data_IF_817407347100
#
_entry.id   IF_817407347100
#
_cell.length_a   1.000
_cell.length_b   1.000
_cell.length_c   1.000
_cell.angle_alpha   90.00
_cell.angle_beta   90.00
_cell.angle_gamma   90.00
#
_symmetry.space_group_name_H-M   'P 1'
#
loop_
_entity.id
_entity.type
_entity.pdbx_description
1 polymer ?
#
# COMPACT_ATOMS: atom_id res chain seq x y z
N UNK A 1 7.19 36.55 1.03
CA UNK A 1 7.86 35.66 2.26
C UNK A 1 6.26 34.99 3.07
N UNK A 2 6.03 34.03 2.67
CA UNK A 2 5.27 33.22 2.81
C UNK A 2 5.77 31.78 2.82
N UNK A 3 6.19 31.23 4.52
CA UNK A 3 6.59 30.23 4.67
C UNK A 3 5.73 29.14 5.15
N UNK A 4 4.57 28.61 3.79
CA UNK A 4 3.86 27.34 4.17
C UNK A 4 4.99 26.84 4.58
N UNK A 5 4.93 26.03 6.20
CA UNK A 5 5.33 24.89 6.40
C UNK A 5 4.12 24.09 5.68
N UNK A 6 5.51 23.09 4.63
CA UNK A 6 3.89 22.13 3.96
C UNK A 6 3.95 21.12 5.54
N UNK A 7 3.29 21.22 5.48
CA UNK A 7 2.53 20.28 6.83
C UNK A 7 3.21 18.58 6.81
N UNK A 8 4.21 18.49 6.38
CA UNK A 8 5.03 17.13 6.25
C UNK A 8 3.80 15.69 6.46
N UNK A 9 3.37 15.27 5.54
CA UNK A 9 2.66 14.17 5.82
C UNK A 9 2.98 12.95 7.19
N UNK A 10 2.26 12.55 7.61
CA UNK A 10 2.37 11.89 9.21
C UNK A 10 3.25 10.29 8.31
N UNK A 11 3.52 9.85 8.99
CA UNK A 11 3.95 8.14 8.13
C UNK A 11 2.70 7.37 9.27
N UNK A 12 2.25 6.58 8.87
CA UNK A 12 1.23 6.03 9.62
C UNK A 12 1.14 4.64 9.45
N UNK A 13 0.97 3.30 9.94
CA UNK A 13 0.97 1.79 10.15
C UNK A 13 -0.44 1.60 10.54
N UNK A 14 -0.77 0.18 9.01
CA UNK A 14 -1.96 -0.32 10.01
C UNK A 14 -1.84 -1.79 10.79
N UNK A 15 -0.37 -1.95 10.60
CA UNK A 15 0.60 -3.15 11.64
C UNK A 15 1.63 -3.01 11.81
N UNK A 16 1.98 -3.21 12.84
CA UNK A 16 3.69 -2.89 13.54
C UNK A 16 3.91 -4.28 14.36
N UNK A 17 5.23 -4.52 14.09
CA UNK A 17 5.65 -5.72 15.11
C UNK A 17 7.09 -5.04 15.82
N UNK A 18 6.66 -5.05 17.11
CA UNK A 18 8.14 -4.30 17.83
C UNK A 18 8.91 -5.96 18.86
N UNK A 19 9.79 -5.39 18.78
CA UNK A 19 11.00 -6.72 19.88
C UNK A 19 11.35 -5.67 20.73
N UNK A 20 11.64 -6.06 21.59
CA UNK A 20 12.03 -5.72 23.41
C UNK A 20 12.51 -6.34 24.18
N UNK A 21 12.93 -5.89 25.57
CA UNK A 21 13.64 -6.95 26.32
C UNK A 21 12.24 -8.09 26.94
N UNK A 22 12.50 -8.80 27.07
CA UNK A 22 11.39 -9.58 27.85
C UNK A 22 10.86 -9.82 28.94
N UNK A 23 12.00 -8.52 30.04
CA UNK A 23 11.47 -8.20 31.09
C UNK A 23 10.12 -7.20 30.99
N UNK A 24 10.16 -6.74 29.92
CA UNK A 24 8.92 -5.67 29.78
C UNK A 24 7.47 -6.04 29.71
N UNK A 25 7.41 -7.19 30.10
CA UNK A 25 5.92 -8.73 29.67
C UNK A 25 6.15 -8.47 31.52
N UNK A 26 5.57 -7.44 32.86
CA UNK A 26 5.38 -7.23 34.01
C UNK A 26 4.45 -8.47 34.41
N UNK A 27 2.97 -8.73 33.75
CA UNK A 27 2.57 -9.79 34.22
C UNK A 27 1.91 -10.55 33.24
N UNK A 28 1.01 -11.28 33.61
CA UNK A 28 -0.03 -12.40 32.68
C UNK A 28 -1.19 -12.35 33.56
N UNK A 29 -2.81 -11.79 32.71
CA UNK A 29 -3.58 -11.76 33.30
C UNK A 29 -4.56 -13.24 33.03
N UNK A 30 -3.66 -13.84 31.69
CA UNK A 30 -4.39 -14.82 31.06
C UNK A 30 -3.67 -15.76 31.07
N UNK A 31 -4.24 -17.12 30.99
CA UNK A 31 -3.05 -18.26 30.32
C UNK A 31 -2.49 -17.75 29.39
N UNK A 32 -1.03 -17.84 29.14
CA UNK A 32 -0.48 -18.30 27.65
C UNK A 32 -0.31 -19.36 27.71
N UNK A 33 -0.01 -19.58 26.00
CA UNK A 33 0.54 -20.87 25.54
C UNK A 33 1.88 -20.95 25.73
N UNK A 34 2.28 -22.09 26.28
CA UNK A 34 3.62 -22.73 26.39
C UNK A 34 4.56 -22.64 25.01
N UNK A 35 5.65 -22.44 24.99
CA UNK A 35 6.62 -23.23 23.69
C UNK A 35 7.23 -23.75 24.24
N UNK A 36 7.65 -25.13 23.94
CA UNK A 36 8.74 -26.03 24.20
C UNK A 36 9.88 -26.28 22.82
N UNK A 37 11.38 -26.69 23.42
CA UNK A 37 11.93 -27.17 22.62
C UNK A 37 12.17 -28.54 22.61
N UNK A 38 12.21 -28.50 21.01
CA UNK A 38 11.68 -29.95 20.21
C UNK A 38 12.43 -31.46 21.12
N UNK A 39 13.36 -31.05 21.61
CA UNK A 39 14.30 -31.89 21.79
C UNK A 39 14.43 -32.57 23.45
N UNK A 40 14.58 -31.06 23.83
CA UNK A 40 14.80 -31.09 25.35
C UNK A 40 13.46 -31.32 26.07
N UNK A 41 12.46 -30.74 25.67
CA UNK A 41 10.95 -30.63 26.43
C UNK A 41 11.31 -29.75 27.44
N UNK A 42 12.04 -28.38 27.60
CA UNK A 42 12.33 -27.36 27.77
C UNK A 42 11.50 -26.36 27.75
N UNK A 43 10.84 -25.90 28.11
CA UNK A 43 10.19 -24.45 28.60
C UNK A 43 10.98 -23.27 27.95
N UNK A 44 10.79 -23.31 26.59
CA UNK A 44 11.54 -21.79 25.84
C UNK A 44 11.02 -19.97 25.77
N UNK A 45 9.33 -20.29 26.16
CA UNK A 45 8.42 -19.08 25.98
C UNK A 45 7.42 -19.42 26.28
N UNK A 46 6.56 -18.04 25.94
CA UNK A 46 5.01 -18.23 26.15
C UNK A 46 4.29 -17.41 24.83
N UNK A 47 3.80 -17.47 24.38
CA UNK A 47 2.59 -16.37 23.82
C UNK A 47 0.95 -16.48 24.16
N UNK A 48 0.50 -15.37 23.34
CA UNK A 48 -1.13 -15.28 23.56
C UNK A 48 -0.79 -14.65 21.73
N UNK A 49 -2.31 -15.47 21.04
CA UNK A 49 -2.47 -14.76 19.92
C UNK A 49 -4.00 -15.09 20.04
N UNK A 50 -4.80 -13.26 19.53
CA UNK A 50 -5.99 -13.30 19.34
C UNK A 50 -6.82 -14.34 18.26
N UNK A 51 -5.81 -14.87 17.51
CA UNK A 51 -6.51 -15.76 16.02
C UNK A 51 -7.37 -16.94 16.29
N UNK A 52 -7.90 -16.99 17.66
CA UNK A 52 -8.84 -17.77 18.33
C UNK A 52 -9.58 -17.22 19.63
N UNK A 53 -9.38 -15.99 19.54
CA UNK A 53 -10.28 -15.05 20.96
C UNK A 53 -10.96 -14.29 20.34
N UNK A 54 -12.28 -14.87 20.12
CA UNK A 54 -13.47 -14.21 19.55
C UNK A 54 -13.64 -12.26 20.45
N UNK A 55 -12.70 -11.94 21.76
CA UNK A 55 -13.32 -11.09 21.81
C UNK A 55 -12.19 -10.07 21.47
N UNK A 56 -11.07 -10.67 21.27
CA UNK A 56 -9.60 -9.39 20.39
C UNK A 56 -10.00 -9.97 18.89
N UNK A 57 -11.45 -9.09 18.44
CA UNK A 57 -11.44 -9.52 16.53
C UNK A 57 -10.46 -8.67 15.90
N UNK A 58 -9.05 -9.02 16.02
CA UNK A 58 -8.41 -7.80 15.41
C UNK A 58 -6.93 -8.56 16.10
N UNK A 59 -6.00 -8.21 14.67
CA UNK A 59 -4.72 -9.01 15.25
C UNK A 59 -3.78 -8.67 16.40
N UNK A 60 -3.72 -9.31 17.31
CA UNK A 60 -3.03 -8.97 18.21
C UNK A 60 -2.00 -10.01 19.17
N UNK A 61 -0.71 -10.01 18.75
CA UNK A 61 0.47 -11.21 19.29
C UNK A 61 1.34 -11.02 20.16
N UNK A 62 1.53 -11.36 21.34
CA UNK A 62 2.18 -10.98 22.46
C UNK A 62 3.26 -12.52 22.71
N UNK A 63 4.55 -11.93 22.83
CA UNK A 63 5.68 -14.07 22.73
C UNK A 63 6.71 -12.97 23.83
N UNK A 64 6.88 -14.38 24.56
CA UNK A 64 8.23 -14.22 25.10
C UNK A 64 9.31 -15.18 24.56
N UNK A 65 10.16 -14.70 24.17
CA UNK A 65 11.28 -16.17 24.41
C UNK A 65 12.34 -16.01 25.30
N UNK A 66 12.36 -17.07 26.41
CA UNK A 66 13.94 -16.95 27.40
C UNK A 66 14.93 -16.84 26.43
N UNK A 67 14.95 -17.76 25.61
CA UNK A 67 16.66 -18.08 25.04
C UNK A 67 17.19 -16.81 24.45
N UNK A 68 16.25 -16.43 23.58
CA UNK A 68 16.70 -14.80 23.21
C UNK A 68 16.31 -13.61 24.08
N UNK A 69 16.09 -13.75 25.31
CA UNK A 69 15.36 -12.88 26.00
C UNK A 69 14.42 -11.63 25.24
N UNK A 70 13.75 -11.66 24.37
CA UNK A 70 13.07 -11.11 23.85
C UNK A 70 11.41 -11.19 23.93
N UNK A 71 10.44 -9.86 24.06
CA UNK A 71 9.37 -10.06 23.92
C UNK A 71 9.24 -9.27 22.78
N UNK A 72 8.16 -10.20 22.03
CA UNK A 72 7.40 -9.59 20.87
C UNK A 72 5.71 -9.29 20.86
N UNK A 73 5.81 -7.83 20.57
CA UNK A 73 4.33 -7.36 20.27
C UNK A 73 3.88 -7.05 19.11
N UNK A 74 3.00 -8.17 18.46
CA UNK A 74 2.64 -7.37 16.85
C UNK A 74 1.22 -7.27 17.67
N UNK A 75 0.61 -5.99 16.29
CA UNK A 75 -0.37 -6.06 16.55
C UNK A 75 -1.01 -4.68 15.36
N UNK A 76 -2.31 -4.90 14.94
CA UNK A 76 -2.76 -3.96 14.14
C UNK A 76 -3.30 -2.63 14.74
N UNK A 77 -4.12 -1.57 14.26
CA UNK A 77 -4.20 -0.29 14.40
C UNK A 77 -5.56 -0.36 14.70
N UNK A 78 -6.84 -1.11 14.92
CA UNK A 78 -7.69 -1.68 15.05
C UNK A 78 -7.99 -1.84 16.87
N UNK A 79 -6.61 -2.53 17.36
CA UNK A 79 -6.11 -1.52 18.87
C UNK A 79 -6.73 -0.56 19.09
N UNK A 80 -6.82 0.67 18.31
CA UNK A 80 -7.06 1.52 18.82
C UNK A 80 -8.73 1.87 18.82
N UNK A 81 -9.16 1.17 18.59
CA UNK A 81 -10.59 0.81 18.24
C UNK A 81 -11.63 1.99 17.87
N UNK A 82 -12.48 3.13 18.09
CA UNK A 82 -12.93 4.05 17.74
C UNK A 82 -11.86 5.02 16.88
N UNK A 83 -10.63 5.11 17.31
CA UNK A 83 -10.01 5.83 16.93
C UNK A 83 -8.92 4.84 15.69
N UNK A 84 -9.28 3.84 15.45
CA UNK A 84 -8.94 3.03 14.12
C UNK A 84 -8.43 3.78 13.00
N UNK A 85 -9.04 4.65 12.55
CA UNK A 85 -9.19 5.71 11.43
C UNK A 85 -7.47 6.35 11.27
N UNK A 86 -7.48 6.79 13.29
CA UNK A 86 -6.12 7.44 13.06
C UNK A 86 -4.68 6.74 12.51
N UNK A 87 -5.15 5.63 12.88
CA UNK A 87 -3.48 4.21 12.54
C UNK A 87 -2.57 4.48 13.15
N UNK A 88 -1.42 3.38 13.04
CA UNK A 88 -0.41 3.62 14.26
C UNK A 88 0.44 4.42 13.86
N UNK A 89 0.65 5.38 14.93
CA UNK A 89 1.66 6.86 14.41
C UNK A 89 2.48 7.46 15.64
N UNK A 90 3.75 8.07 15.75
CA UNK A 90 3.94 8.73 16.64
C UNK A 90 3.04 9.25 17.81
N UNK A 91 1.51 9.42 16.98
CA UNK A 91 0.48 10.51 18.52
C UNK A 91 0.10 9.31 18.84
N UNK A 92 -0.32 7.94 18.14
CA UNK A 92 -1.02 7.13 18.88
C UNK A 92 -0.41 5.63 19.46
N UNK A 93 0.79 5.74 19.07
CA UNK A 93 1.60 4.44 19.42
C UNK A 93 1.52 4.42 21.37
N UNK A 94 1.27 5.16 21.95
CA UNK A 94 1.45 5.25 23.35
C UNK A 94 -0.02 5.22 23.74
N UNK A 95 -0.86 4.99 22.86
CA UNK A 95 -2.64 4.86 23.27
C UNK A 95 -2.17 3.32 22.64
N UNK A 96 -2.07 2.64 21.87
CA UNK A 96 -2.27 1.42 21.44
C UNK A 96 -0.91 0.74 22.57
N UNK A 97 -0.23 1.13 23.07
CA UNK A 97 0.14 0.36 24.20
C UNK A 97 -0.49 0.05 25.32
N UNK A 98 -1.22 1.41 25.55
CA UNK A 98 -1.98 1.73 26.67
C UNK A 98 -3.26 1.21 26.29
N UNK A 99 -3.94 0.46 25.28
CA UNK A 99 -5.23 -0.32 24.90
C UNK A 99 -4.79 -1.52 25.52
N UNK A 100 -3.31 -2.31 25.43
CA UNK A 100 -2.66 -3.72 25.39
C UNK A 100 -2.71 -3.79 26.62
N UNK A 101 -3.04 -3.32 27.89
CA UNK A 101 -3.10 -3.22 29.20
C UNK A 101 -4.34 -3.50 29.64
N UNK A 102 -4.96 -2.81 29.02
CA UNK A 102 -6.66 -2.55 29.07
C UNK A 102 -7.63 -4.11 28.77
N UNK A 103 -6.66 -4.76 27.49
CA UNK A 103 -7.60 -6.05 27.24
C UNK A 103 -7.86 -6.83 28.88
N UNK A 104 -7.07 -6.57 29.48
CA UNK A 104 -7.02 -7.62 30.59
C UNK A 104 -6.43 -9.18 30.51
N UNK A 105 -5.40 -8.57 29.53
CA UNK A 105 -4.74 -9.94 28.72
C UNK A 105 -3.33 -10.31 29.70
N UNK A 106 -2.38 -9.11 29.80
CA UNK A 106 -1.11 -8.75 30.38
C UNK A 106 -0.95 -7.54 30.80
N UNK A 107 0.18 -6.95 31.60
CA UNK A 107 0.70 -5.76 32.15
C UNK A 107 2.19 -5.59 31.09
N UNK A 108 2.12 -4.96 30.12
CA UNK A 108 3.40 -4.62 30.04
C UNK A 108 3.89 -2.61 30.30
N UNK A 109 5.31 -2.95 30.64
CA UNK A 109 6.35 -1.61 30.57
C UNK A 109 5.99 -0.23 29.46
N UNK A 110 4.76 0.42 29.35
CA UNK A 110 5.20 1.05 28.02
C UNK A 110 6.34 1.72 27.68
N UNK A 111 6.74 2.47 28.94
CA UNK A 111 7.88 3.66 28.61
C UNK A 111 9.43 2.80 28.17
N UNK A 112 9.54 1.99 28.90
CA UNK A 112 10.31 0.85 28.69
C UNK A 112 10.39 0.45 27.32
N UNK A 113 9.44 -0.10 26.20
CA UNK A 113 9.30 -0.35 25.35
C UNK A 113 9.71 0.38 24.12
N UNK A 114 8.61 1.84 24.88
CA UNK A 114 8.75 2.89 24.05
C UNK A 114 10.01 3.36 23.31
N UNK A 115 11.00 3.39 24.55
CA UNK A 115 12.24 3.76 24.96
C UNK A 115 13.21 3.07 24.26
N UNK A 116 13.34 1.69 24.66
CA UNK A 116 14.44 0.40 24.06
C UNK A 116 13.81 -0.04 22.97
N UNK A 117 12.01 -0.32 22.64
CA UNK A 117 11.56 -1.59 21.62
C UNK A 117 12.46 -1.19 19.92
N UNK A 118 12.19 -1.77 19.21
CA UNK A 118 12.85 -2.08 18.20
C UNK A 118 11.79 -2.45 16.95
N UNK A 119 11.55 -1.63 15.78
CA UNK A 119 10.40 -2.52 15.00
C UNK A 119 11.35 -3.20 13.80
N UNK A 120 10.42 -4.38 13.61
CA UNK A 120 10.72 -5.56 12.76
C UNK A 120 10.04 -6.40 11.68
N UNK A 121 8.63 -5.57 11.78
CA UNK A 121 7.92 -5.64 10.64
C UNK A 121 6.81 -4.19 10.61
N UNK A 122 6.58 -4.07 9.63
CA UNK A 122 5.53 -2.87 10.12
C UNK A 122 4.50 -2.80 8.46
N UNK A 123 3.18 -2.58 8.49
CA UNK A 123 2.55 -2.48 7.28
C UNK A 123 2.39 -0.61 7.02
N UNK A 124 2.77 -0.20 5.92
CA UNK A 124 2.65 1.51 6.24
C UNK A 124 1.88 1.50 5.22
N UNK A 125 0.71 2.50 5.89
CA UNK A 125 -0.97 2.50 5.24
C UNK A 125 -1.42 4.07 5.14
N UNK A 126 -2.15 4.17 4.08
CA UNK A 126 -2.55 5.69 4.04
C UNK A 126 -4.18 5.38 3.33
N UNK A 127 -4.88 6.28 4.09
CA UNK A 127 -6.06 6.38 3.11
C UNK A 127 -6.49 7.88 2.17
N UNK A 128 -6.48 7.13 0.65
CA UNK A 128 -6.88 8.38 0.38
C UNK A 128 -8.14 8.76 0.17
N UNK A 129 -8.64 9.61 -0.04
CA UNK A 129 -10.19 10.35 -1.09
C UNK A 129 -9.55 10.06 -2.30
N UNK A 130 -10.23 8.43 -2.65
CA UNK A 130 -10.34 8.12 -3.90
C UNK A 130 -11.17 6.87 -3.66
N UNK A 131 -11.99 6.61 -5.01
CA UNK A 131 -12.82 5.87 -5.36
C UNK A 131 -11.99 4.70 -6.68
N UNK A 132 -11.83 3.56 -6.07
CA UNK A 132 -11.13 2.98 -6.93
C UNK A 132 -12.34 1.42 -7.71
N UNK A 133 -12.99 2.54 -9.14
CA UNK A 133 -13.91 1.47 -10.12
C UNK A 133 -13.11 0.78 -10.70
N UNK A 134 -14.10 0.39 -11.72
CA UNK A 134 -13.31 -1.06 -12.18
C UNK A 134 -12.41 -0.47 -13.40
N UNK A 135 -13.03 0.69 -14.14
CA UNK A 135 -12.35 1.33 -15.00
C UNK A 135 -10.91 2.28 -14.44
N UNK A 136 -10.54 2.46 -13.01
CA UNK A 136 -9.29 3.00 -12.11
C UNK A 136 -8.51 1.49 -12.39
N UNK A 137 -8.85 0.60 -11.71
CA UNK A 137 -8.41 -0.59 -11.80
C UNK A 137 -8.09 -0.86 -13.36
N UNK A 138 -8.57 -0.66 -14.29
CA UNK A 138 -8.11 -1.39 -15.95
C UNK A 138 -6.66 -0.08 -15.95
N UNK A 139 -6.79 0.82 -15.64
CA UNK A 139 -5.78 2.42 -16.19
C UNK A 139 -4.79 1.58 -15.28
N UNK A 140 -4.90 1.04 -14.16
CA UNK A 140 -3.87 0.63 -13.19
C UNK A 140 -3.02 -0.60 -13.57
N UNK A 141 -3.49 -1.37 -14.27
CA UNK A 141 -3.11 -2.78 -14.91
C UNK A 141 -2.36 -2.23 -16.15
N UNK A 142 -2.95 -1.46 -17.12
CA UNK A 142 -2.55 -1.45 -18.23
C UNK A 142 -1.26 -0.09 -18.34
N UNK A 143 -1.05 0.24 -17.46
CA UNK A 143 -0.09 1.52 -17.37
C UNK A 143 1.24 1.19 -16.08
N UNK A 144 1.34 -0.03 -16.37
CA UNK A 144 2.55 -0.41 -15.16
C UNK A 144 3.91 -0.45 -15.61
N UNK A 145 4.38 0.69 -16.36
CA UNK A 145 5.88 0.78 -16.80
C UNK A 145 6.68 -0.05 -16.59
N UNK A 146 7.02 -1.27 -15.42
CA UNK A 146 7.84 -2.33 -15.46
C UNK A 146 6.83 -3.36 -15.20
N UNK A 147 6.33 -3.41 -16.33
CA UNK A 147 5.24 -5.26 -16.26
C UNK A 147 6.07 -6.36 -16.63
N UNK A 148 7.37 -6.39 -16.71
CA UNK A 148 8.26 -7.44 -16.82
C UNK A 148 8.59 -7.43 -15.33
N UNK A 149 8.98 -6.66 -14.34
CA UNK A 149 9.37 -6.94 -13.08
C UNK A 149 8.29 -7.14 -12.01
N UNK A 150 7.16 -6.11 -12.35
CA UNK A 150 6.14 -6.09 -11.26
C UNK A 150 4.66 -7.04 -12.20
N UNK A 151 4.21 -8.23 -11.14
CA UNK A 151 2.82 -8.63 -11.48
C UNK A 151 1.66 -7.78 -11.11
N UNK A 152 0.83 -8.22 -11.41
CA UNK A 152 -0.43 -7.87 -10.73
C UNK A 152 -1.36 -8.81 -10.31
N UNK A 153 -2.16 -8.97 -9.41
CA UNK A 153 -3.72 -9.86 -9.50
C UNK A 153 -4.33 -8.98 -8.48
N UNK A 154 -5.83 -9.42 -8.81
CA UNK A 154 -7.18 -8.87 -8.08
C UNK A 154 -6.83 -9.34 -6.57
N UNK A 155 -7.17 -7.96 -5.92
CA UNK A 155 -7.54 -8.41 -4.29
C UNK A 155 -8.70 -8.69 -4.39
N UNK A 156 -9.30 -9.80 -3.63
CA UNK A 156 -10.82 -9.83 -3.55
C UNK A 156 -11.34 -8.98 -2.64
N UNK A 157 -10.87 -8.10 -2.34
CA UNK A 157 -11.93 -7.08 -1.63
C UNK A 157 -11.83 -5.91 -2.52
N UNK A 158 -12.31 -5.84 -3.72
CA UNK A 158 -11.79 -4.86 -4.77
C UNK A 158 -10.71 -4.18 -4.50
N UNK A 159 -10.01 -4.77 -5.20
CA UNK A 159 -8.54 -4.43 -4.76
C UNK A 159 -7.71 -4.69 -6.11
N UNK A 160 -6.32 -4.46 -5.77
CA UNK A 160 -5.16 -4.71 -6.70
C UNK A 160 -3.84 -4.74 -6.29
N UNK A 161 -3.39 -5.87 -6.13
CA UNK A 161 -1.75 -5.82 -5.77
C UNK A 161 -0.48 -5.91 -6.77
N UNK A 162 0.01 -4.89 -6.38
CA UNK A 162 1.48 -5.43 -7.64
C UNK A 162 2.68 -5.25 -6.86
N UNK A 163 3.09 -6.79 -7.32
CA UNK A 163 3.99 -7.62 -6.80
C UNK A 163 5.43 -7.59 -7.47
N UNK A 164 6.37 -7.53 -6.89
CA UNK A 164 7.76 -7.60 -7.49
C UNK A 164 8.29 -9.05 -7.90
N UNK A 165 8.34 -9.38 -9.17
CA UNK A 165 8.51 -10.71 -9.84
C UNK A 165 10.01 -10.94 -9.26
N UNK A 166 10.38 -11.43 -8.27
CA UNK A 166 11.92 -12.05 -7.41
C UNK A 166 11.96 -13.49 -6.85
N UNK A 167 12.94 -14.47 -7.71
CA UNK A 167 12.99 -15.39 -6.94
C UNK A 167 13.58 -15.04 -5.11
N UNK A 168 13.84 -14.45 -4.53
CA UNK A 168 13.66 -14.28 -3.54
C UNK A 168 13.07 -13.28 -2.38
N UNK A 169 12.70 -14.23 -1.50
CA UNK A 169 11.38 -13.48 -0.72
C UNK A 169 11.86 -12.23 0.17
N UNK A 170 13.01 -12.15 0.05
CA UNK A 170 13.12 -10.98 0.97
C UNK A 170 13.31 -9.94 -0.11
N UNK A 171 13.48 -9.74 -1.24
CA UNK A 171 13.44 -8.76 -2.18
C UNK A 171 11.90 -8.85 -2.84
N UNK A 172 11.01 -9.38 -2.00
CA UNK A 172 9.55 -9.14 -2.42
C UNK A 172 8.89 -8.03 -1.91
N UNK A 173 9.17 -7.03 -3.28
CA UNK A 173 8.52 -5.44 -2.67
C UNK A 173 6.68 -5.62 -3.46
N UNK A 174 5.90 -4.96 -2.74
CA UNK A 174 4.06 -5.30 -2.87
C UNK A 174 3.76 -3.94 -2.31
N UNK A 175 2.88 -3.43 -3.51
CA UNK A 175 1.84 -2.37 -3.58
C UNK A 175 0.29 -2.60 -3.38
N UNK A 176 -0.34 -2.67 -2.44
CA UNK A 176 -1.87 -3.32 -2.55
C UNK A 176 -3.04 -1.67 -2.64
N UNK A 177 -3.61 -1.87 -3.23
CA UNK A 177 -4.58 -0.59 -3.99
C UNK A 177 -5.93 -1.21 -3.38
N UNK A 178 -6.92 -1.09 -2.39
CA UNK A 178 -8.56 -1.58 -2.25
C UNK A 178 -9.82 -0.52 -1.82
N UNK A 179 -10.58 -0.71 -2.19
CA UNK A 179 -11.35 -0.25 -1.60
C UNK A 179 -11.90 -0.56 -0.01
N UNK A 180 -11.21 0.61 0.99
CA UNK A 180 -11.74 0.12 2.02
C UNK A 180 -13.42 0.43 3.00
N UNK A 181 -14.17 1.50 2.45
CA UNK A 181 -15.44 1.04 2.57
C UNK A 181 -15.82 -0.36 2.17
N UNK A 182 -15.67 -0.44 0.95
CA UNK A 182 -15.98 -2.13 1.56
C UNK A 182 -15.72 -2.89 1.71
N UNK A 183 -14.24 -3.33 1.93
CA UNK A 183 -13.48 -4.10 3.10
C UNK A 183 -13.96 -4.19 4.81
N UNK A 184 -14.21 -2.43 5.62
CA UNK A 184 -14.63 -2.54 6.42
C UNK A 184 -16.24 -3.21 6.32
N UNK A 185 -16.80 -3.31 5.91
CA UNK A 185 -18.03 -3.45 5.93
C UNK A 185 -18.51 -5.46 5.53
N UNK A 186 -17.34 -5.71 5.37
CA UNK A 186 -17.02 -7.47 5.42
C UNK A 186 -17.43 -8.08 6.49
N UNK A 187 -17.83 -9.32 5.81
CA UNK A 187 -18.68 -10.20 7.37
C UNK A 187 -16.90 -10.12 8.04
N UNK A 188 -16.14 -10.37 7.68
CA UNK A 188 -13.98 -10.61 8.67
C UNK A 188 -13.98 -9.19 9.60
N UNK A 189 -15.10 -7.90 8.98
CA UNK A 189 -14.63 -7.05 10.14
C UNK A 189 -15.78 -7.09 11.19
N UNK A 190 -16.79 -7.25 10.74
CA UNK A 190 -17.99 -7.67 11.67
C UNK A 190 -18.24 -7.81 13.27
N UNK A 191 -17.23 -8.90 13.71
CA UNK A 191 -16.77 -8.33 15.27
C UNK A 191 -15.96 -8.05 15.99
N UNK A 192 -15.10 -7.17 15.10
CA UNK A 192 -14.51 -5.78 15.13
C UNK A 192 -15.45 -4.33 15.48
N UNK A 193 -15.89 -4.32 14.64
CA UNK A 193 -17.59 -3.33 14.75
C UNK A 193 -18.21 -3.47 15.47
N UNK A 194 -19.14 -4.56 16.03
CA UNK A 194 -19.94 -4.98 17.10
C UNK A 194 -19.32 -4.97 18.19
N UNK A 195 -17.79 -5.08 18.73
CA UNK A 195 -16.86 -4.67 19.41
C UNK A 195 -17.25 -3.22 20.10
N UNK A 196 -17.17 -2.04 19.18
CA UNK A 196 -16.94 -0.57 19.22
C UNK A 196 -18.19 -0.20 19.82
N UNK A 197 -18.22 1.06 20.29
CA UNK A 197 -19.20 1.78 21.21
C UNK A 197 -19.83 2.83 20.03
N UNK A 198 -18.96 3.27 19.05
CA UNK A 198 -19.75 3.97 18.23
C UNK A 198 -19.16 3.42 16.77
N UNK A 199 -19.60 2.28 16.04
CA UNK A 199 -19.41 1.41 14.92
C UNK A 199 -18.79 2.32 13.55
N UNK A 200 -20.37 3.22 13.62
CA UNK A 200 -20.74 4.13 12.61
C UNK A 200 -20.12 5.49 11.74
N UNK A 201 -19.12 6.00 13.49
CA UNK A 201 -18.05 6.55 13.12
C UNK A 201 -17.05 6.55 12.25
N UNK A 202 -16.84 5.22 12.54
CA UNK A 202 -15.26 4.34 12.12
C UNK A 202 -15.79 3.93 10.45
N UNK A 203 -17.02 3.21 10.33
CA UNK A 203 -17.45 3.24 8.78
C UNK A 203 -17.51 4.58 7.69
N UNK A 204 -18.11 5.48 8.32
CA UNK A 204 -18.32 6.95 7.83
C UNK A 204 -16.98 7.52 7.43
N UNK A 205 -15.97 7.46 8.21
CA UNK A 205 -14.65 7.50 7.89
C UNK A 205 -14.00 6.77 6.55
N UNK A 206 -14.55 5.71 6.22
CA UNK A 206 -13.81 4.82 5.43
C UNK A 206 -14.97 4.76 4.06
N UNK A 207 -15.42 6.36 3.49
CA UNK A 207 -16.64 6.48 2.97
C UNK A 207 -15.92 7.24 1.71
N UNK A 208 -15.57 6.45 0.96
CA UNK A 208 -15.10 7.25 -0.17
C UNK A 208 -13.51 6.97 -0.20
N UNK A 209 -12.99 6.08 0.47
CA UNK A 209 -11.66 6.00 0.74
C UNK A 209 -10.80 5.03 -0.23
N UNK A 210 -10.31 4.89 -0.32
CA UNK A 210 -9.09 3.68 -1.01
C UNK A 210 -7.78 3.70 -0.44
N UNK A 211 -7.18 2.45 0.25
CA UNK A 211 -6.53 2.38 0.94
C UNK A 211 -5.07 1.81 0.17
N UNK A 212 -4.22 2.65 0.47
CA UNK A 212 -2.73 2.24 0.12
C UNK A 212 -1.85 1.60 1.32
N UNK A 213 -1.66 0.48 0.34
CA UNK A 213 -0.50 -0.17 1.67
C UNK A 213 0.52 -0.95 1.57
N UNK A 214 1.29 -1.39 1.99
CA UNK A 214 2.87 -2.10 1.54
C UNK A 214 3.50 -2.45 3.00
N UNK A 215 4.01 -3.59 2.45
CA UNK A 215 4.59 -4.22 3.97
C UNK A 215 6.31 -4.23 4.08
N UNK A 216 6.80 -3.50 4.85
CA UNK A 216 8.11 -4.16 5.47
C UNK A 216 8.33 -4.72 6.03
N UNK A 217 8.82 -6.06 5.77
CA UNK A 217 8.68 -7.47 6.94
C UNK A 217 10.41 -7.94 7.07
N UNK A 218 10.92 -7.20 7.05
CA UNK A 218 12.50 -6.98 7.31
C UNK A 218 13.04 -6.07 8.43
N UNK A 219 14.02 -5.65 8.89
CA UNK A 219 14.89 -4.78 9.66
C UNK A 219 15.42 -3.77 8.44
N UNK A 220 15.96 -4.89 7.33
CA UNK A 220 16.78 -4.15 6.46
C UNK A 220 16.24 -3.18 5.02
N UNK A 221 14.26 -4.12 5.09
CA UNK A 221 13.52 -2.77 4.37
C UNK A 221 13.15 -1.82 5.06
N UNK A 222 12.94 -1.72 6.17
CA UNK A 222 11.99 -0.76 7.29
C UNK A 222 13.69 0.33 6.84
N UNK A 223 14.49 0.17 7.26
CA UNK A 223 15.97 1.30 6.89
C UNK A 223 16.03 1.56 5.77
N UNK A 224 15.94 0.75 4.77
CA UNK A 224 16.32 1.26 3.44
C UNK A 224 15.10 2.32 2.79
N UNK A 225 13.56 1.77 3.08
CA UNK A 225 12.48 2.87 2.85
C UNK A 225 12.29 3.98 3.55
N UNK A 226 12.78 4.13 4.64
CA UNK A 226 12.67 5.31 5.91
C UNK A 226 14.15 5.98 5.85
N UNK A 227 15.05 5.52 5.00
CA UNK A 227 16.02 6.00 5.34
C UNK A 227 17.30 6.37 6.57
N UNK A 228 16.77 5.35 7.51
CA UNK A 228 17.59 5.32 8.53
C UNK A 228 18.53 4.29 9.28
N UNK A 229 19.64 4.59 10.29
CA UNK A 229 20.27 4.24 10.42
C UNK A 229 19.89 2.53 11.26
N UNK A 230 18.65 2.43 12.05
CA UNK A 230 18.57 2.09 12.93
C UNK A 230 16.77 1.88 13.12
N UNK A 231 16.15 0.44 13.99
CA UNK A 231 14.68 0.88 13.67
C UNK A 231 14.22 0.62 14.60
N UNK A 232 14.64 1.88 15.78
CA UNK A 232 13.83 2.20 17.44
C UNK A 232 12.41 3.05 16.74
N UNK A 233 11.61 3.15 18.09
CA UNK A 233 10.42 3.07 17.98
C UNK A 233 10.37 4.35 17.38
N UNK A 234 11.34 5.51 18.29
CA UNK A 234 11.16 6.54 17.96
C UNK A 234 11.90 7.16 16.50
N UNK A 235 12.87 6.66 16.36
CA UNK A 235 13.27 6.56 15.03
C UNK A 235 12.33 6.15 13.68
N UNK A 236 11.62 5.29 13.55
CA UNK A 236 10.51 5.14 12.34
C UNK A 236 9.51 5.85 12.63
N UNK A 237 8.95 6.34 13.84
CA UNK A 237 7.76 6.82 13.76
C UNK A 237 7.95 8.32 13.92
N UNK A 238 8.90 8.86 13.31
CA UNK A 238 9.42 10.34 13.10
C UNK A 238 9.96 9.87 11.77
N UNK A 239 10.44 9.12 10.72
CA UNK A 239 10.48 9.11 9.42
C UNK A 239 9.65 9.96 8.55
N UNK A 240 10.54 11.19 7.92
CA UNK A 240 9.63 11.85 7.20
C UNK A 240 9.82 11.35 5.79
N UNK A 241 9.81 10.49 5.41
CA UNK A 241 10.02 9.74 4.23
C UNK A 241 8.79 9.29 3.54
N UNK A 242 8.42 9.07 2.51
CA UNK A 242 7.25 8.29 1.47
C UNK A 242 7.46 7.14 1.16
N UNK A 243 7.11 6.39 1.61
CA UNK A 243 7.69 4.64 1.15
C UNK A 243 6.56 4.18 0.35
N UNK A 244 4.90 4.66 0.23
CA UNK A 244 3.90 4.34 -0.46
C UNK A 244 4.16 5.06 -1.64
N UNK A 245 4.53 6.24 -1.73
CA UNK A 245 4.92 7.15 -3.22
C UNK A 245 6.17 6.38 -3.31
N UNK A 246 7.28 6.02 -2.77
CA UNK A 246 8.00 5.56 -3.59
C UNK A 246 8.01 4.00 -4.14
N UNK A 247 6.97 3.22 -3.51
CA UNK A 247 6.85 2.15 -3.96
C UNK A 247 5.75 1.82 -5.29
N UNK A 248 4.88 3.28 -5.51
CA UNK A 248 4.15 3.52 -6.31
C UNK A 248 4.92 4.10 -8.00
N UNK A 249 5.98 4.69 -7.53
CA UNK A 249 6.85 5.34 -9.04
C UNK A 249 7.54 4.48 -9.21
N UNK A 250 8.35 2.97 -8.33
CA UNK A 250 8.82 2.19 -8.86
C UNK A 250 7.84 1.06 -9.58
N UNK A 251 6.62 1.47 -9.74
CA UNK A 251 4.97 -0.02 -10.11
C UNK A 251 5.47 1.38 -11.89
N UNK A 252 4.84 2.55 -11.92
CA UNK A 252 4.25 3.27 -12.78
C UNK A 252 5.12 4.50 -13.70
N UNK A 253 6.48 4.52 -12.86
CA UNK A 253 7.26 5.27 -13.28
C UNK A 253 7.07 6.77 -12.61
N UNK A 254 7.36 7.85 -12.43
CA UNK A 254 7.33 9.38 -12.73
C UNK A 254 6.98 10.04 -14.03
N UNK A 255 6.55 9.58 -15.14
CA UNK A 255 6.75 10.52 -16.15
C UNK A 255 5.73 10.99 -16.21
N UNK A 256 4.69 12.23 -16.52
CA UNK A 256 4.15 13.17 -16.47
C UNK A 256 3.14 13.24 -17.92
N UNK A 257 3.48 12.06 -18.85
CA UNK A 257 3.17 12.34 -20.44
C UNK A 257 1.65 12.01 -20.11
N UNK A 258 0.81 12.99 -20.97
CA UNK A 258 -0.67 12.58 -20.55
C UNK A 258 -0.59 11.90 -22.12
N UNK A 259 -1.34 10.71 -21.53
CA UNK A 259 -1.82 9.67 -22.28
C UNK A 259 -3.32 10.36 -23.72
N UNK A 260 -2.73 9.88 -24.86
CA UNK A 260 -4.21 10.90 -25.37
C UNK A 260 -5.64 9.61 -25.13
N UNK A 261 -6.86 10.06 -24.51
CA UNK A 261 -7.83 9.42 -23.89
C UNK A 261 -9.03 8.58 -25.28
N UNK A 262 -8.54 8.29 -26.26
CA UNK A 262 -8.64 7.82 -27.16
C UNK A 262 -8.20 6.66 -27.51
N UNK A 263 -8.96 5.48 -26.50
CA UNK A 263 -9.11 3.75 -26.45
C UNK A 263 -9.41 3.60 -28.36
N UNK A 264 -8.82 3.02 -29.32
CA UNK A 264 -8.50 2.04 -30.36
C UNK A 264 -8.47 0.73 -29.99
N UNK A 265 -9.67 -0.11 -29.91
CA UNK A 265 -9.96 -1.36 -29.38
C UNK A 265 -9.46 -2.30 -30.91
N UNK A 266 -8.95 -2.13 -31.66
CA UNK A 266 -8.34 -3.02 -32.70
C UNK A 266 -6.81 -2.20 -32.94
N UNK A 267 -6.23 -3.44 -33.72
CA UNK A 267 -4.84 -3.83 -34.20
C UNK A 267 -4.55 -2.38 -35.11
N UNK A 268 -5.44 -2.28 -35.64
CA UNK A 268 -4.97 -1.40 -36.99
C UNK A 268 -5.19 0.16 -36.52
N UNK A 269 -6.05 0.68 -35.73
CA UNK A 269 -6.21 1.98 -35.36
C UNK A 269 -5.27 2.18 -34.40
N UNK A 270 -4.89 1.19 -33.61
CA UNK A 270 -4.05 1.41 -32.40
C UNK A 270 -2.52 1.10 -33.25
N UNK A 271 -2.22 0.92 -33.75
CA UNK A 271 -1.03 0.94 -34.65
C UNK A 271 -0.95 2.33 -35.52
N UNK A 272 -2.13 2.78 -35.64
CA UNK A 272 -2.39 4.07 -36.79
C UNK A 272 -1.45 5.07 -35.54
N UNK A 273 -2.14 5.02 -34.35
CA UNK A 273 -2.19 6.20 -33.67
C UNK A 273 -0.56 6.18 -33.00
N UNK A 274 0.51 4.95 -32.77
CA UNK A 274 1.29 4.58 -32.34
C UNK A 274 2.54 5.63 -33.30
N UNK A 275 2.09 5.14 -34.79
CA UNK A 275 2.87 6.12 -36.02
C UNK A 275 2.88 7.42 -35.88
N UNK A 276 1.26 7.92 -35.50
CA UNK A 276 1.15 9.32 -35.69
C UNK A 276 1.76 10.06 -34.42
N UNK A 277 1.88 9.19 -33.58
CA UNK A 277 2.53 9.83 -32.45
C UNK A 277 4.26 9.85 -32.84
N UNK A 278 4.94 8.86 -33.65
CA UNK A 278 6.34 8.87 -33.75
C UNK A 278 6.58 10.11 -34.84
N UNK A 279 5.71 10.65 -35.58
CA UNK A 279 5.59 11.49 -36.41
C UNK A 279 4.94 13.31 -35.71
N UNK A 280 4.82 13.31 -34.51
CA UNK A 280 4.19 14.19 -33.33
C UNK A 280 3.05 14.92 -34.29
N UNK A 281 2.22 14.30 -34.89
CA UNK A 281 1.04 14.48 -35.49
C UNK A 281 1.14 14.88 -36.69
N UNK A 282 2.44 15.31 -37.39
CA UNK A 282 3.03 15.94 -38.32
C UNK A 282 2.31 14.68 -40.00
N UNK A 283 1.23 15.12 -40.56
CA UNK A 283 0.76 14.28 -41.32
C UNK A 283 1.26 14.79 -42.79
N UNK A 284 2.19 15.41 -42.79
CA UNK A 284 2.70 15.85 -44.22
C UNK A 284 3.41 15.06 -44.09
N UNK A 285 4.85 14.80 -43.19
CA UNK A 285 5.64 14.19 -42.95
C UNK A 285 5.73 12.63 -43.12
N UNK A 286 4.35 12.27 -42.73
CA UNK A 286 4.30 10.89 -42.63
C UNK A 286 3.39 10.42 -43.99
N UNK A 287 2.77 11.07 -44.67
CA UNK A 287 2.46 10.88 -46.35
C UNK A 287 3.63 10.76 -47.06
N UNK A 288 4.81 11.43 -47.06
CA UNK A 288 5.83 11.76 -47.51
C UNK A 288 6.88 10.11 -47.13
N UNK A 289 6.68 9.75 -46.24
CA UNK A 289 7.23 8.16 -45.88
C UNK A 289 6.05 7.12 -46.24
N UNK A 290 4.81 7.41 -46.18
CA UNK A 290 3.96 6.39 -46.79
C UNK A 290 4.03 6.52 -47.77
N UNK A 291 4.26 7.24 -48.95
CA UNK A 291 4.67 7.57 -50.28
C UNK A 291 5.39 6.92 -50.85
N UNK A 292 6.75 6.82 -50.28
CA UNK A 292 8.31 6.22 -50.49
C UNK A 292 7.90 4.80 -50.20
N UNK A 293 7.05 4.08 -49.24
CA UNK A 293 6.76 2.76 -49.32
C UNK A 293 5.62 1.92 -50.38
N UNK A 294 4.84 2.70 -50.76
CA UNK A 294 3.62 2.13 -51.38
C UNK A 294 4.13 2.60 -52.86
N UNK A 295 4.27 1.43 -54.03
CA UNK A 295 4.34 1.83 -55.39
C UNK A 295 2.77 2.72 -56.51
N UNK A 296 1.78 2.48 -55.29
CA UNK A 296 0.66 3.08 -55.84
C UNK A 296 -0.21 3.97 -55.38
N UNK A 297 -0.42 4.98 -56.15
CA UNK A 297 -0.74 6.16 -55.69
C UNK A 297 -1.97 6.16 -54.87
N UNK A 298 -3.19 4.90 -55.56
CA UNK A 298 -4.05 4.96 -54.73
C UNK A 298 -4.22 4.14 -53.64
N UNK A 299 -3.63 3.33 -53.20
CA UNK A 299 -2.81 2.64 -51.87
C UNK A 299 -2.10 3.80 -50.77
N UNK A 300 -1.61 4.58 -51.23
CA UNK A 300 -0.89 5.44 -50.58
C UNK A 300 -2.22 6.15 -49.97
N UNK A 301 -2.96 6.46 -50.59
CA UNK A 301 -4.12 7.81 -50.27
C UNK A 301 -5.56 7.44 -49.30
N UNK A 302 -5.50 5.98 -49.62
CA UNK A 302 -6.39 5.34 -49.10
C UNK A 302 -5.90 4.89 -47.73
N UNK A 303 -4.34 4.72 -47.56
CA UNK A 303 -4.16 4.42 -45.97
C UNK A 303 -4.34 5.84 -45.04
N UNK A 304 -3.50 7.22 -46.08
CA UNK A 304 -3.68 8.46 -45.52
C UNK A 304 -4.85 8.81 -45.09
N UNK A 305 -6.03 8.63 -45.69
CA UNK A 305 -7.30 8.51 -45.41
C UNK A 305 -7.81 7.95 -43.87
N UNK A 306 -6.96 6.97 -43.31
CA UNK A 306 -7.29 6.11 -42.47
C UNK A 306 -6.92 7.24 -40.88
N UNK A 307 -5.19 7.01 -41.45
CA UNK A 307 -4.68 7.67 -40.86
C UNK A 307 -5.05 9.30 -40.20
N UNK A 308 -5.64 9.90 -40.83
CA UNK A 308 -6.58 11.42 -40.82
C UNK A 308 -7.88 10.77 -40.54
N UNK A 309 -8.22 10.05 -40.32
CA UNK A 309 -9.98 9.20 -39.62
C UNK A 309 -9.13 9.38 -37.87
N UNK A 310 -8.20 8.87 -37.72
CA UNK A 310 -7.69 8.37 -36.34
C UNK A 310 -6.83 9.59 -35.79
N UNK A 311 -6.02 10.19 -36.42
CA UNK A 311 -5.91 11.93 -36.53
C UNK A 311 -6.90 12.46 -36.01
N UNK A 312 -8.35 13.02 -36.41
CA UNK A 312 -9.07 13.77 -35.99
C UNK A 312 -9.67 12.89 -34.63
N UNK A 313 -9.54 11.83 -34.59
CA UNK A 313 -10.60 10.60 -33.49
C UNK A 313 -9.15 11.67 -32.01
N UNK A 314 -8.01 11.57 -32.22
CA UNK A 314 -7.35 11.84 -31.25
C UNK A 314 -7.26 13.22 -31.00
N UNK A 315 -7.36 14.44 -31.61
CA UNK A 315 -7.34 15.28 -31.27
C UNK A 315 -8.75 16.40 -31.18
N UNK A 316 -9.56 15.65 -31.48
CA UNK A 316 -10.89 15.84 -30.61
C UNK A 316 -11.47 15.47 -29.67
N UNK A 317 -10.64 14.28 -29.35
CA UNK A 317 -11.13 13.69 -27.90
C UNK A 317 -10.66 14.89 -26.91
N UNK A 318 -11.26 15.11 -25.59
CA UNK A 318 -11.03 15.71 -24.69
C UNK A 318 -9.64 15.69 -23.94
N UNK A 319 -8.95 16.28 -23.68
CA UNK A 319 -7.85 15.69 -22.96
C UNK A 319 -8.10 15.52 -21.53
N UNK A 320 -7.89 14.46 -20.90
CA UNK A 320 -8.75 13.77 -19.32
C UNK A 320 -6.84 14.07 -18.91
N UNK A 321 -7.04 14.20 -17.36
CA UNK A 321 -6.10 14.12 -16.40
C UNK A 321 -5.68 12.83 -16.34
N UNK A 322 -4.66 12.46 -16.41
CA UNK A 322 -3.77 10.87 -16.92
C UNK A 322 -3.94 10.17 -15.02
N UNK A 323 -5.40 9.48 -15.16
CA UNK A 323 -5.24 9.14 -13.66
C UNK A 323 -4.33 8.53 -12.71
N UNK A 324 -3.19 8.22 -13.40
CA UNK A 324 -1.75 7.70 -12.41
C UNK A 324 -1.69 8.76 -11.69
N UNK A 325 -1.03 9.61 -12.73
CA UNK A 325 -0.92 11.54 -12.09
C UNK A 325 -1.63 11.71 -10.83
N UNK A 326 -2.95 11.91 -11.19
CA UNK A 326 -3.63 12.18 -10.40
C UNK A 326 -4.24 11.39 -9.05
N UNK A 327 -3.33 10.11 -9.34
CA UNK A 327 -3.19 8.88 -7.93
C UNK A 327 -1.73 9.44 -7.14
N UNK A 328 -1.26 10.00 -8.34
CA UNK A 328 0.58 10.38 -7.67
C UNK A 328 0.06 11.37 -6.78
N UNK A 329 -0.28 12.23 -7.06
CA UNK A 329 -0.79 13.52 -6.55
C UNK A 329 -1.27 13.55 -4.87
N UNK A 330 -2.22 12.34 -4.94
CA UNK A 330 -2.74 12.14 -3.40
C UNK A 330 -1.76 11.64 -2.95
N UNK A 331 -0.50 11.02 -3.18
CA UNK A 331 0.42 11.00 -2.92
C UNK A 331 1.58 11.58 -2.18
N UNK A 332 1.32 12.28 -2.73
CA UNK A 332 2.55 13.76 -2.60
C UNK A 332 2.30 14.46 -1.30
#
# INVERSE_FOLDING_TARGET
>A
MTSQYETKRLITFDRIKIKSNYKYLLNTKVKFNEMFHSRSGEKIGIFYSSKDDINIPYNLYIAVSYIKQTLTLEFSSKILKEKYPDLISRDTIKECLTNINQLNICDIDIDSILSNGAITSVDVTYDANLILSDNLLDVLNSQVNNYRRFKWAHYDKEGITFTKDVKSKDCTETITLYNKEKEICTSHNKDFLNSLSQPQSVIDYFKGKTRFEITLNTVKKIMNYLNLTDTKIFSVLNSDTNPILTQFDKVFGNSTANMPNTTFDDYENWAMKIILERYNGDLKLLEQDIRSKFNSRSGASKRMKKFETVYHAMTSAPTSENPIEKIRNLLL
#
